data_IF_383629288409
#
_entry.id   IF_383629288409
#
_cell.length_a   1.000
_cell.length_b   1.000
_cell.length_c   1.000
_cell.angle_alpha   90.00
_cell.angle_beta   90.00
_cell.angle_gamma   90.00
#
_symmetry.space_group_name_H-M   'P 1'
#
loop_
_entity.id
_entity.type
_entity.pdbx_description
1 polymer ?
#
# COMPACT_ATOMS: atom_id res chain seq x y z
N UNK A 1 -10.92 0.77 -17.67
CA UNK A 1 -10.06 1.11 -16.78
C UNK A 1 -10.66 1.07 -14.81
N UNK A 2 -9.93 0.52 -14.46
CA UNK A 2 -10.35 -0.02 -13.13
C UNK A 2 -10.45 0.81 -12.57
N UNK A 3 -9.56 2.13 -12.00
CA UNK A 3 -9.26 3.48 -11.04
C UNK A 3 -8.30 3.99 -11.57
N UNK A 4 -8.80 5.08 -11.27
CA UNK A 4 -7.72 6.21 -12.28
C UNK A 4 -7.31 7.37 -10.90
N UNK A 5 -5.97 8.83 -11.42
CA UNK A 5 -5.47 8.90 -10.45
C UNK A 5 -4.56 8.73 -9.34
N UNK A 6 -4.55 7.52 -9.09
CA UNK A 6 -3.35 7.27 -8.76
C UNK A 6 -2.21 7.37 -9.06
N UNK A 7 -0.70 7.60 -7.78
CA UNK A 7 -0.22 7.96 -8.01
C UNK A 7 1.15 6.92 -7.67
N UNK A 8 1.54 6.46 -8.92
CA UNK A 8 2.46 5.56 -9.50
C UNK A 8 1.95 4.15 -8.87
N UNK A 9 1.20 3.38 -8.81
CA UNK A 9 0.37 2.05 -8.24
C UNK A 9 1.43 0.80 -8.42
N UNK A 10 1.72 0.44 -7.71
CA UNK A 10 2.46 -0.80 -7.64
C UNK A 10 2.00 -2.07 -7.49
N UNK A 11 1.99 -2.31 -5.94
CA UNK A 11 1.26 -3.79 -5.29
C UNK A 11 -0.29 -3.41 -5.48
N UNK A 12 -0.84 -4.99 -5.52
CA UNK A 12 -2.03 -4.35 -5.43
C UNK A 12 -2.22 -6.04 -4.44
N UNK A 13 -3.24 -5.91 -3.79
CA UNK A 13 -4.32 -7.09 -3.11
C UNK A 13 -5.94 -7.15 -3.08
N UNK A 14 -6.10 -8.94 -3.04
CA UNK A 14 -7.41 -8.64 -3.00
C UNK A 14 -7.74 -9.36 -1.36
N UNK A 15 -8.79 -8.93 -0.50
CA UNK A 15 -9.10 -9.53 0.80
C UNK A 15 -10.38 -8.91 1.39
N UNK A 16 -11.29 -10.14 1.38
CA UNK A 16 -12.19 -9.68 1.77
C UNK A 16 -13.98 -8.36 0.75
N UNK A 17 -13.40 -8.99 -0.55
CA UNK A 17 -14.06 -7.47 -1.14
C UNK A 17 -13.59 -6.48 -1.19
N UNK A 18 -12.50 -6.23 -1.18
CA UNK A 18 -11.93 -4.73 -1.12
C UNK A 18 -10.33 -5.33 -2.00
N UNK A 19 -10.09 -4.32 -2.72
CA UNK A 19 -8.83 -3.95 -3.33
C UNK A 19 -7.91 -3.29 -2.38
N UNK A 20 -6.52 -3.93 -2.12
CA UNK A 20 -5.66 -2.72 -1.40
C UNK A 20 -4.74 -2.66 -2.41
N UNK A 21 -4.31 -0.91 -3.01
CA UNK A 21 -3.59 -0.49 -3.75
C UNK A 21 -2.21 0.07 -3.36
N UNK A 22 -0.80 -0.25 -3.07
CA UNK A 22 0.11 0.38 -2.78
C UNK A 22 0.52 1.14 -3.73
N UNK A 23 0.78 2.24 -3.66
CA UNK A 23 1.10 3.69 -4.11
C UNK A 23 2.59 4.12 -3.75
N UNK A 24 2.89 5.52 -4.19
CA UNK A 24 4.67 5.97 -3.91
C UNK A 24 4.68 6.29 -2.22
N UNK A 25 3.24 6.63 -1.89
CA UNK A 25 3.55 7.40 -0.36
C UNK A 25 1.92 7.33 0.25
N UNK A 26 1.58 5.99 -0.36
CA UNK A 26 0.08 5.76 0.35
C UNK A 26 -0.44 4.06 -0.03
N UNK A 27 -1.16 3.63 0.78
CA UNK A 27 -1.99 2.56 0.51
C UNK A 27 -3.60 3.40 0.54
N UNK A 28 -4.09 2.52 -0.59
CA UNK A 28 -5.45 2.82 -0.46
C UNK A 28 -6.42 1.59 -0.83
N UNK A 29 -7.74 2.02 -0.55
CA UNK A 29 -8.29 0.78 -0.49
C UNK A 29 -9.92 0.64 -1.11
N UNK A 30 -10.85 0.23 -2.06
CA UNK A 30 -12.00 0.70 -2.84
C UNK A 30 -12.66 -1.15 -2.49
N UNK A 31 -14.31 -1.22 -2.28
CA UNK A 31 -15.19 -2.31 -2.43
C UNK A 31 -14.84 -3.00 -4.30
N UNK A 32 -14.20 -3.86 -3.85
CA UNK A 32 -14.10 -4.81 -5.48
C UNK A 32 -14.96 -5.98 -5.38
N UNK A 33 -16.17 -6.46 -6.49
CA UNK A 33 -16.62 -7.57 -6.53
C UNK A 33 -15.87 -8.35 -7.42
N UNK A 34 -14.99 -9.54 -7.43
CA UNK A 34 -14.49 -10.67 -7.91
C UNK A 34 -15.23 -11.09 -8.84
N UNK A 35 -16.35 -11.28 -8.86
CA UNK A 35 -17.42 -12.11 -9.69
C UNK A 35 -17.83 -10.99 -10.84
N UNK A 36 -17.96 -10.09 -10.81
CA UNK A 36 -17.96 -9.06 -12.26
C UNK A 36 -16.63 -8.13 -12.50
N UNK A 37 -15.77 -7.79 -11.35
CA UNK A 37 -14.52 -7.77 -11.66
C UNK A 37 -15.00 -6.03 -11.78
N UNK A 38 -16.00 -5.33 -10.57
CA UNK A 38 -16.49 -4.06 -10.57
C UNK A 38 -15.99 -3.39 -9.45
N UNK A 39 -15.41 -2.51 -9.81
CA UNK A 39 -15.19 -1.53 -7.89
C UNK A 39 -16.54 -1.06 -7.56
N UNK A 40 -16.83 -0.89 -6.38
CA UNK A 40 -17.75 0.33 -6.46
C UNK A 40 -17.43 1.20 -4.73
N UNK A 41 -18.15 2.71 -4.64
CA UNK A 41 -17.39 3.71 -3.54
C UNK A 41 -16.50 4.13 -4.30
N UNK A 42 -15.86 5.07 -2.84
CA UNK A 42 -14.86 6.00 -3.34
C UNK A 42 -13.36 5.05 -2.82
N UNK A 43 -12.70 5.49 -3.44
CA UNK A 43 -11.28 4.68 -3.62
C UNK A 43 -10.98 5.79 -2.03
N UNK A 44 -10.43 5.08 -1.12
CA UNK A 44 -9.84 6.00 -0.16
C UNK A 44 -7.81 5.96 0.30
N UNK A 45 -7.48 6.26 0.73
CA UNK A 45 -6.19 5.99 1.35
C UNK A 45 -6.53 6.12 3.13
N UNK A 46 -5.59 4.48 3.34
CA UNK A 46 -6.29 3.98 4.56
C UNK A 46 -4.67 4.27 5.05
N UNK A 47 -3.73 4.37 4.40
CA UNK A 47 -2.19 4.65 4.85
C UNK A 47 -1.33 5.43 4.02
N UNK A 48 -1.03 6.87 4.73
CA UNK A 48 -0.37 7.73 3.96
C UNK A 48 0.97 8.37 4.93
N UNK A 49 1.47 9.37 4.19
CA UNK A 49 2.95 9.29 4.71
C UNK A 49 3.84 8.69 4.06
N UNK A 50 3.60 7.44 3.76
CA UNK A 50 5.26 6.87 3.55
C UNK A 50 6.26 7.18 3.22
N UNK A 51 7.44 6.82 3.57
CA UNK A 51 8.59 7.73 2.90
C UNK A 51 8.94 7.71 1.58
N UNK A 52 8.38 8.87 0.18
CA UNK A 52 8.29 8.69 -1.07
C UNK A 52 9.72 9.02 -1.15
N UNK A 53 10.09 8.82 -2.56
CA UNK A 53 11.09 9.40 -3.26
C UNK A 53 12.59 8.68 -3.37
N UNK A 54 13.50 8.81 -3.88
CA UNK A 54 14.52 7.66 -3.90
C UNK A 54 14.62 7.23 -5.12
N UNK A 55 15.26 5.91 -4.70
CA UNK A 55 15.32 5.18 -5.98
C UNK A 55 14.48 3.57 -6.04
N UNK A 56 14.36 3.45 -4.69
CA UNK A 56 13.16 2.06 -4.34
C UNK A 56 11.91 2.80 -4.10
N UNK A 57 11.27 3.25 -4.85
CA UNK A 57 9.61 3.97 -4.64
C UNK A 57 8.69 2.54 -4.80
N UNK A 58 8.93 1.84 -5.15
CA UNK A 58 7.92 0.75 -5.48
C UNK A 58 7.61 -0.26 -4.01
N UNK A 59 6.24 -0.51 -3.80
CA UNK A 59 5.51 -0.98 -2.55
C UNK A 59 4.92 -2.37 -3.55
N UNK A 60 4.89 -3.21 -2.66
CA UNK A 60 4.34 -4.38 -1.94
C UNK A 60 3.32 -4.26 -1.04
N UNK A 61 2.19 -5.01 -1.43
CA UNK A 61 0.85 -4.77 -0.15
C UNK A 61 0.67 -6.26 0.14
N UNK A 62 0.25 -6.48 1.25
CA UNK A 62 -0.49 -8.00 1.12
C UNK A 62 -1.35 -8.21 2.56
N UNK A 63 -2.38 -8.27 2.58
CA UNK A 63 -2.86 -8.80 4.41
C UNK A 63 -2.46 -10.26 4.30
N UNK A 64 -1.89 -10.62 5.41
CA UNK A 64 -1.74 -11.31 6.26
C UNK A 64 -2.93 -12.31 7.22
N UNK A 65 -2.33 -13.50 7.60
CA UNK A 65 -3.45 -14.71 8.24
C UNK A 65 -4.11 -14.10 9.46
N UNK A 66 -3.12 -13.18 10.08
CA UNK A 66 -3.72 -12.14 10.80
C UNK A 66 -4.22 -10.93 10.73
N UNK A 67 -5.18 -10.75 9.43
CA UNK A 67 -6.09 -9.41 9.16
C UNK A 67 -5.17 -8.57 9.80
N UNK A 68 -3.72 -8.34 8.98
CA UNK A 68 -2.97 -6.96 9.17
C UNK A 68 -2.63 -7.01 7.65
N UNK A 69 -2.07 -5.84 7.29
CA UNK A 69 -1.81 -5.26 5.83
C UNK A 69 -0.48 -4.68 6.06
N UNK A 70 -0.07 -5.77 5.39
CA UNK A 70 1.85 -5.84 5.00
C UNK A 70 2.15 -4.95 4.12
N UNK A 71 3.24 -3.92 4.09
CA UNK A 71 3.83 -2.70 2.90
C UNK A 71 4.92 -2.82 3.37
N UNK A 72 5.78 -2.94 2.15
CA UNK A 72 7.26 -3.17 1.89
C UNK A 72 7.46 -1.15 1.28
N UNK A 73 8.53 -0.67 2.07
CA UNK A 73 8.96 0.15 1.73
C UNK A 73 10.53 0.12 1.55
N UNK A 74 11.06 0.38 -0.27
CA UNK A 74 12.34 0.16 -0.33
C UNK A 74 13.35 1.14 0.49
N UNK A 75 14.52 0.85 0.51
CA UNK A 75 15.38 2.11 0.69
C UNK A 75 15.60 3.25 -0.29
N UNK A 76 15.93 4.25 0.24
CA UNK A 76 15.75 5.38 -0.63
C UNK A 76 17.22 5.54 -1.78
N UNK A 77 17.67 4.43 -1.62
CA UNK A 77 19.30 4.65 -2.07
C UNK A 77 19.59 3.10 -2.04
N UNK A 78 21.56 3.20 -2.79
CA UNK A 78 21.69 1.73 -2.79
C UNK A 78 22.94 1.69 -1.91
N UNK A 79 23.52 2.74 -1.16
CA UNK A 79 24.42 2.67 0.14
C UNK A 79 24.45 3.38 1.08
N UNK A 80 23.47 4.54 0.90
CA UNK A 80 23.55 5.46 2.34
C UNK A 80 22.92 4.75 3.53
N UNK A 81 22.89 5.72 4.91
CA UNK A 81 21.97 5.02 5.86
C UNK A 81 21.06 5.64 5.71
N UNK A 82 19.87 5.25 6.00
CA UNK A 82 18.34 5.53 5.76
C UNK A 82 18.30 6.28 7.23
N UNK A 83 17.50 7.94 7.14
CA UNK A 83 16.99 8.58 8.25
C UNK A 83 15.84 8.37 8.84
N UNK A 84 15.26 7.62 7.75
CA UNK A 84 13.80 7.10 8.23
C UNK A 84 13.89 5.76 8.34
N UNK A 85 13.78 5.29 9.48
CA UNK A 85 13.70 3.61 10.44
C UNK A 85 12.48 2.77 9.33
N UNK A 86 11.34 3.77 8.58
CA UNK A 86 10.12 2.86 7.59
C UNK A 86 11.37 2.59 6.09
N UNK A 87 12.25 2.84 6.07
CA UNK A 87 13.37 2.57 4.68
C UNK A 87 13.64 1.50 5.29
N UNK A 88 13.69 0.86 3.79
CA UNK A 88 14.27 -0.54 3.78
C UNK A 88 13.81 -1.75 4.59
N UNK A 89 12.26 -1.59 4.64
CA UNK A 89 11.30 -2.11 6.21
C UNK A 89 9.99 -2.63 5.54
N UNK A 90 9.53 -3.72 6.17
CA UNK A 90 8.21 -3.71 5.84
C UNK A 90 7.40 -3.61 7.32
N UNK A 91 6.60 -2.58 7.00
CA UNK A 91 5.80 -2.29 8.01
C UNK A 91 4.24 -2.95 8.19
N UNK A 92 4.14 -2.87 9.18
CA UNK A 92 2.28 -3.47 9.23
C UNK A 92 1.29 -2.45 9.68
N UNK A 93 0.31 -2.59 9.38
CA UNK A 93 -1.23 -1.91 9.37
C UNK A 93 -2.35 -2.67 10.04
N UNK A 94 -3.31 -1.83 10.61
CA UNK A 94 -4.23 -2.93 10.75
C UNK A 94 -5.58 -2.07 9.23
N UNK A 95 -6.13 -3.58 8.50
CA UNK A 95 -6.73 -3.30 7.90
C UNK A 95 -7.92 -1.78 6.97
N UNK A 96 -7.60 -0.58 8.13
CA UNK A 96 -8.39 0.72 7.97
C UNK A 96 -7.04 1.53 7.94
N UNK A 97 -5.94 0.91 8.27
CA UNK A 97 -4.95 1.98 7.90
C UNK A 97 -4.34 2.48 8.99
N UNK A 98 -5.24 2.18 10.54
CA UNK A 98 -4.97 2.12 12.04
C UNK A 98 -3.22 2.67 12.34
N UNK A 99 -3.09 2.27 13.40
CA UNK A 99 -1.78 2.03 13.99
C UNK A 99 -0.80 0.90 13.41
N UNK A 100 0.22 1.95 12.89
CA UNK A 100 1.66 1.09 12.45
C UNK A 100 2.64 0.75 12.71
N UNK A 101 3.42 -0.03 12.76
CA UNK A 101 4.76 -0.38 13.40
C UNK A 101 5.72 -0.97 11.99
#
# INVERSE_FOLDING_TARGET
MLIDGLDGPHGIDLHEGYLYIAERSAVGRIAFDAASGEVSGDYRHIVTGLPDGGNHWTRTVRVGPDDRLYVSVGSSCNVCIEDDPRRAAILRYTLDGGEGE
#
